data_IF_749002671476
#
_entry.id   IF_749002671476
#
_cell.length_a   1.000
_cell.length_b   1.000
_cell.length_c   1.000
_cell.angle_alpha   90.00
_cell.angle_beta   90.00
_cell.angle_gamma   90.00
#
_symmetry.space_group_name_H-M   'P 1'
#
loop_
_entity.id
_entity.type
_entity.pdbx_description
1 polymer ?
#
# COMPACT_ATOMS: atom_id res chain seq x y z
N UNK A 1 3.82 33.92 14.63
CA UNK A 1 2.22 34.81 14.86
C UNK A 1 2.37 36.20 14.16
N UNK A 2 2.41 35.85 12.66
CA UNK A 2 2.20 37.40 12.14
C UNK A 2 1.26 36.94 11.19
N UNK A 3 0.42 38.11 10.77
CA UNK A 3 -0.67 38.45 9.43
C UNK A 3 -1.58 37.21 8.88
N UNK A 4 -2.18 37.23 9.16
CA UNK A 4 -3.43 37.31 7.95
C UNK A 4 -3.06 38.24 7.06
N UNK A 5 -2.99 38.28 5.76
CA UNK A 5 -3.37 39.51 4.89
C UNK A 5 -3.54 38.81 3.63
N UNK A 6 -5.11 39.14 3.08
CA UNK A 6 -5.48 39.18 2.05
C UNK A 6 -5.18 40.06 0.70
N UNK A 7 -4.54 39.26 -0.35
CA UNK A 7 -4.34 39.97 -1.43
C UNK A 7 -4.67 39.31 -2.22
N UNK A 8 -5.57 39.66 -2.87
CA UNK A 8 -5.57 40.58 -3.93
C UNK A 8 -5.89 39.59 -5.33
N UNK A 9 -6.84 39.12 -6.15
CA UNK A 9 -7.52 39.77 -6.92
C UNK A 9 -6.87 40.24 -7.96
N UNK A 10 -6.59 39.70 -9.51
CA UNK A 10 -7.72 39.99 -10.69
C UNK A 10 -7.16 39.21 -11.43
N UNK A 11 -8.26 39.08 -12.54
CA UNK A 11 -7.96 38.47 -13.74
C UNK A 11 -7.34 37.55 -14.32
N UNK A 12 -8.26 36.21 -15.20
CA UNK A 12 -8.15 35.94 -16.41
C UNK A 12 -9.00 34.75 -16.43
N UNK A 13 -10.32 35.16 -16.62
CA UNK A 13 -10.82 35.36 -17.94
C UNK A 13 -11.71 33.91 -18.19
N UNK A 14 -13.05 34.24 -18.33
CA UNK A 14 -13.86 33.04 -18.33
C UNK A 14 -14.20 33.17 -20.11
N UNK A 15 -13.06 32.61 -20.53
CA UNK A 15 -13.67 32.33 -22.33
C UNK A 15 -14.35 30.72 -22.51
N UNK A 16 -15.65 31.27 -23.08
CA UNK A 16 -16.40 30.86 -23.67
C UNK A 16 -16.00 30.08 -24.74
N UNK A 17 -15.41 28.49 -24.79
CA UNK A 17 -14.77 27.97 -25.86
C UNK A 17 -15.36 26.14 -25.41
N UNK A 18 -16.50 25.61 -26.73
CA UNK A 18 -16.67 24.39 -26.33
C UNK A 18 -15.45 23.59 -27.35
N UNK A 19 -14.38 23.08 -26.72
CA UNK A 19 -13.78 22.29 -27.54
C UNK A 19 -13.56 20.70 -26.97
N UNK A 20 -13.97 19.73 -26.76
CA UNK A 20 -14.13 18.71 -26.11
C UNK A 20 -12.67 17.97 -26.82
N UNK A 21 -11.62 18.09 -26.23
CA UNK A 21 -10.41 16.82 -26.55
C UNK A 21 -9.38 16.79 -25.31
N UNK A 22 -9.31 17.32 -24.51
CA UNK A 22 -7.74 17.41 -23.80
C UNK A 22 -8.04 17.22 -22.22
N UNK A 23 -9.34 17.28 -21.68
CA UNK A 23 -9.44 17.71 -20.21
C UNK A 23 -8.71 15.59 -19.05
N UNK A 24 -9.17 15.46 -19.69
CA UNK A 24 -8.34 13.48 -19.01
C UNK A 24 -6.91 13.57 -18.94
N UNK A 25 -6.10 13.87 -19.91
CA UNK A 25 -4.69 14.11 -19.75
C UNK A 25 -4.36 14.86 -18.92
N UNK A 26 -4.64 15.79 -18.57
CA UNK A 26 -3.98 17.20 -17.84
C UNK A 26 -4.55 16.11 -16.36
N UNK A 27 -5.60 16.09 -15.91
CA UNK A 27 -6.24 15.77 -14.60
C UNK A 27 -5.72 14.43 -14.41
N UNK A 28 -5.27 13.75 -15.07
CA UNK A 28 -4.66 12.52 -14.95
C UNK A 28 -3.24 12.86 -14.78
N UNK A 29 -2.24 13.29 -15.58
CA UNK A 29 -0.90 14.09 -14.97
C UNK A 29 -1.01 14.90 -13.56
N UNK A 30 -2.20 15.11 -13.41
CA UNK A 30 -1.94 15.70 -11.82
C UNK A 30 -1.70 14.69 -10.83
N UNK A 31 -3.03 14.05 -11.13
CA UNK A 31 -2.63 12.80 -10.15
C UNK A 31 -1.64 11.48 -9.72
N UNK A 32 -1.00 11.65 -11.12
CA UNK A 32 0.15 10.87 -11.56
C UNK A 32 1.51 11.70 -10.52
N UNK A 33 1.20 13.10 -10.67
CA UNK A 33 2.09 14.10 -9.72
C UNK A 33 1.98 13.63 -8.28
N UNK A 34 1.25 13.85 -8.24
CA UNK A 34 0.74 13.91 -6.17
C UNK A 34 0.67 12.47 -5.87
N UNK A 35 0.49 11.35 -6.71
CA UNK A 35 0.99 10.12 -5.93
C UNK A 35 2.32 9.38 -6.35
N UNK A 36 3.28 10.67 -6.96
CA UNK A 36 4.62 9.98 -6.92
C UNK A 36 5.21 10.98 -5.67
N UNK A 37 4.57 11.50 -5.17
CA UNK A 37 5.69 12.36 -3.82
C UNK A 37 5.15 11.63 -2.58
N UNK A 38 4.64 10.65 -2.41
CA UNK A 38 4.62 9.55 -1.09
C UNK A 38 5.21 8.70 -1.05
N UNK A 39 6.14 8.81 -1.84
CA UNK A 39 6.83 7.16 -2.24
C UNK A 39 8.61 7.38 -1.92
N UNK A 40 8.70 7.76 -0.36
CA UNK A 40 10.36 7.50 0.26
C UNK A 40 10.53 6.15 -0.20
N UNK A 41 11.63 5.93 -1.39
CA UNK A 41 11.80 4.38 -1.42
C UNK A 41 12.69 4.18 0.15
N UNK A 42 11.60 3.38 0.69
CA UNK A 42 11.91 2.12 1.62
C UNK A 42 12.42 0.93 0.94
N UNK A 43 14.03 0.88 0.95
CA UNK A 43 14.38 0.01 -0.34
C UNK A 43 14.90 -1.41 0.64
N UNK A 44 14.10 -2.01 0.77
CA UNK A 44 14.21 -3.52 1.32
C UNK A 44 15.36 -4.41 -0.04
N UNK A 45 16.17 -5.13 1.38
CA UNK A 45 16.73 -6.30 0.39
C UNK A 45 16.02 -7.28 0.16
N UNK A 46 15.07 -7.81 0.32
CA UNK A 46 14.29 -9.02 -0.11
C UNK A 46 13.01 -8.59 0.10
N UNK A 47 12.45 -8.69 -0.73
CA UNK A 47 10.76 -8.73 -1.00
C UNK A 47 10.30 -10.41 -1.06
N UNK A 48 9.14 -10.74 0.15
CA UNK A 48 8.33 -12.07 -0.42
C UNK A 48 7.15 -11.48 -0.13
N UNK A 49 6.91 -12.56 -1.42
CA UNK A 49 4.98 -12.37 -2.11
C UNK A 49 4.47 -13.38 -1.61
N UNK A 50 3.11 -12.83 -0.63
CA UNK A 50 2.37 -13.94 0.14
C UNK A 50 2.65 -14.07 1.47
N UNK A 51 2.04 -13.99 2.51
CA UNK A 51 1.98 -13.92 4.00
C UNK A 51 1.81 -15.24 4.60
N UNK A 52 1.12 -16.22 3.53
CA UNK A 52 1.09 -17.24 4.32
C UNK A 52 2.05 -18.11 5.03
N UNK A 53 1.48 -19.50 5.35
CA UNK A 53 2.59 -20.22 6.56
C UNK A 53 3.88 -20.17 5.47
N UNK A 54 4.38 -20.26 4.66
CA UNK A 54 5.55 -20.99 3.38
C UNK A 54 6.48 -19.10 3.98
N UNK A 55 5.53 -17.66 3.49
CA UNK A 55 6.02 -16.74 3.61
C UNK A 55 6.79 -16.12 4.77
N UNK A 56 5.70 -16.21 5.65
CA UNK A 56 6.57 -15.95 6.95
C UNK A 56 7.41 -16.76 7.84
N UNK A 57 7.56 -18.20 7.11
CA UNK A 57 8.27 -18.97 8.00
C UNK A 57 9.79 -18.76 7.10
N UNK A 58 9.67 -18.67 5.87
CA UNK A 58 11.34 -18.38 5.27
C UNK A 58 11.59 -16.79 5.72
N UNK A 59 10.84 -15.84 6.25
CA UNK A 59 11.44 -14.49 6.40
C UNK A 59 12.06 -14.81 7.87
N UNK A 60 11.12 -15.96 8.57
CA UNK A 60 12.10 -16.18 10.11
C UNK A 60 13.03 -16.70 9.88
N UNK A 61 13.38 -17.71 9.06
CA UNK A 61 14.28 -18.33 8.23
C UNK A 61 15.51 -17.57 8.22
N UNK A 62 15.08 -16.59 7.31
CA UNK A 62 16.15 -15.55 7.30
C UNK A 62 16.54 -14.72 8.08
N UNK A 63 16.05 -14.04 8.73
CA UNK A 63 16.45 -13.60 9.86
C UNK A 63 17.33 -13.88 11.27
N UNK A 64 16.88 -15.53 11.14
CA UNK A 64 17.82 -16.22 11.88
C UNK A 64 18.99 -16.69 11.68
N UNK A 65 18.99 -17.00 10.42
CA UNK A 65 20.12 -16.96 9.86
C UNK A 65 21.58 -16.18 9.79
N UNK A 66 21.09 -15.01 10.21
CA UNK A 66 21.88 -13.79 10.29
C UNK A 66 22.20 -13.02 8.86
N UNK A 67 21.55 -13.15 8.17
CA UNK A 67 21.76 -13.04 6.91
C UNK A 67 21.35 -11.65 6.48
N UNK A 68 20.38 -11.11 6.82
CA UNK A 68 19.75 -9.98 6.45
C UNK A 68 18.68 -9.90 7.99
N UNK A 69 18.30 -7.88 8.10
CA UNK A 69 17.90 -7.50 9.60
C UNK A 69 16.80 -7.63 8.94
N UNK A 70 15.52 -7.67 10.07
CA UNK A 70 14.20 -7.74 9.88
C UNK A 70 13.62 -6.29 9.12
N UNK A 71 14.17 -5.47 9.41
CA UNK A 71 13.90 -4.20 8.68
C UNK A 71 14.19 -4.04 6.93
N UNK A 72 14.87 -4.88 6.43
CA UNK A 72 15.24 -5.26 5.24
C UNK A 72 14.32 -6.08 4.51
N UNK A 73 13.44 -6.89 5.07
CA UNK A 73 12.63 -7.68 4.49
C UNK A 73 11.14 -6.57 4.38
N UNK A 74 10.53 -6.86 3.74
CA UNK A 74 9.17 -6.42 2.92
C UNK A 74 8.66 -7.90 2.87
N UNK A 75 7.19 -7.81 3.01
CA UNK A 75 6.22 -9.07 3.27
C UNK A 75 5.07 -8.58 2.63
N UNK A 76 4.63 -8.84 0.90
CA UNK A 76 3.16 -8.23 0.53
C UNK A 76 2.00 -9.46 0.78
N UNK A 77 1.02 -9.18 1.15
CA UNK A 77 0.16 -10.02 1.25
C UNK A 77 -1.38 -9.33 1.12
N UNK A 78 -2.20 -9.45 0.28
CA UNK A 78 -3.71 -8.68 0.29
C UNK A 78 -4.53 -8.72 1.56
N UNK A 79 -4.57 -10.16 2.45
CA UNK A 79 -4.94 -10.01 3.17
C UNK A 79 -4.49 -10.12 4.41
N UNK A 80 -5.88 -9.17 5.79
CA UNK A 80 -5.36 -8.88 6.80
C UNK A 80 -5.73 -10.07 8.16
N UNK A 81 -6.11 -11.24 7.50
CA UNK A 81 -6.09 -12.68 8.39
C UNK A 81 -5.25 -13.71 7.35
N UNK A 82 -4.23 -14.37 8.45
CA UNK A 82 -3.67 -15.47 8.01
C UNK A 82 -4.22 -16.65 8.85
N UNK A 83 -4.76 -17.30 8.11
CA UNK A 83 -5.44 -18.89 8.33
C UNK A 83 -4.87 -20.22 8.12
N UNK A 84 -4.58 -20.74 9.06
CA UNK A 84 -3.75 -22.16 9.58
C UNK A 84 -4.77 -22.55 8.58
N UNK A 85 -4.80 -22.90 7.74
CA UNK A 85 -6.08 -23.88 6.21
C UNK A 85 -5.62 -25.15 6.67
N UNK A 86 -5.06 -26.38 7.44
CA UNK A 86 -5.65 -27.48 7.97
C UNK A 86 -6.63 -27.74 8.86
N UNK A 87 -6.35 -26.48 9.99
CA UNK A 87 -7.32 -26.63 10.92
C UNK A 87 -9.18 -26.42 10.55
N UNK A 88 -9.09 -26.17 9.56
CA UNK A 88 -10.29 -25.97 7.95
C UNK A 88 -10.96 -27.56 8.45
N UNK A 89 -10.44 -28.52 8.48
CA UNK A 89 -10.92 -30.08 8.79
C UNK A 89 -11.55 -30.14 9.84
N UNK A 90 -10.56 -29.73 11.07
CA UNK A 90 -11.21 -29.80 12.25
C UNK A 90 -12.10 -28.41 12.75
N UNK A 91 -12.68 -27.66 12.16
CA UNK A 91 -14.04 -26.81 12.30
C UNK A 91 -14.72 -27.25 11.38
N UNK A 92 -14.78 -27.99 10.64
CA UNK A 92 -15.55 -28.81 9.74
C UNK A 92 -16.08 -30.04 10.84
N UNK A 93 -15.50 -30.63 11.29
CA UNK A 93 -15.70 -31.59 12.59
C UNK A 93 -16.27 -31.23 13.43
N UNK A 94 -16.37 -29.48 13.75
CA UNK A 94 -16.95 -28.87 15.07
C UNK A 94 -15.76 -28.83 16.42
N UNK A 95 -14.40 -29.10 16.00
CA UNK A 95 -13.52 -29.15 17.22
C UNK A 95 -13.09 -27.73 17.35
N UNK A 96 -12.73 -27.20 16.13
CA UNK A 96 -12.28 -25.96 16.19
C UNK A 96 -13.70 -24.33 16.03
N UNK A 97 -13.20 -23.72 16.48
CA UNK A 97 -14.20 -21.98 15.88
C UNK A 97 -13.34 -21.27 15.12
N UNK A 98 -13.90 -21.24 13.96
CA UNK A 98 -13.14 -20.27 12.64
C UNK A 98 -12.36 -18.91 13.10
N UNK A 99 -12.51 -18.39 14.21
CA UNK A 99 -11.95 -17.02 14.68
C UNK A 99 -10.64 -17.62 15.49
N UNK A 100 -10.31 -18.75 15.82
CA UNK A 100 -9.33 -19.27 16.66
C UNK A 100 -7.97 -20.09 15.18
N UNK A 101 -8.45 -19.65 14.40
CA UNK A 101 -7.71 -20.55 12.98
C UNK A 101 -7.23 -19.58 12.15
#
# INVERSE_FOLDING_TARGET
MFHRSVRSLCAMGVGAGLAFAGTSEFLVRETHALAQEQKASERHKVLIVGGGTAGTTLANQIVNKGKIAQNEIAIVEPSSVHYYQPSWTMVAAGLYRKEAS
#
